data_IF_250098084785
#
_entry.id   IF_250098084785
#
_cell.length_a   1.000
_cell.length_b   1.000
_cell.length_c   1.000
_cell.angle_alpha   90.00
_cell.angle_beta   90.00
_cell.angle_gamma   90.00
#
_symmetry.space_group_name_H-M   'P 1'
#
loop_
_entity.id
_entity.type
_entity.pdbx_description
1 polymer ?
#
# COMPACT_ATOMS: atom_id res chain seq x y z
N UNK A 1 59.32 -2.44 24.13
CA UNK A 1 58.38 -2.63 23.01
C UNK A 1 57.92 -3.75 23.91
N UNK A 2 56.36 -3.68 24.14
CA UNK A 2 54.99 -4.48 23.74
C UNK A 2 54.10 -3.66 24.72
N UNK A 3 53.71 -3.29 23.98
CA UNK A 3 52.13 -2.65 24.02
C UNK A 3 51.36 -3.29 25.47
N UNK A 4 51.09 -2.36 26.25
CA UNK A 4 49.21 -2.12 26.77
C UNK A 4 48.66 -2.02 25.89
N UNK A 5 47.54 -3.22 25.53
CA UNK A 5 46.85 -2.98 24.44
C UNK A 5 45.77 -2.46 25.47
N UNK A 6 45.45 -0.77 25.29
CA UNK A 6 44.49 0.27 25.98
C UNK A 6 43.03 -0.52 24.85
N UNK A 7 42.28 -0.64 25.57
CA UNK A 7 40.85 -0.86 25.07
C UNK A 7 39.99 0.25 25.13
N UNK A 8 40.26 1.43 24.55
CA UNK A 8 39.10 2.64 23.90
C UNK A 8 37.71 1.95 24.26
N UNK A 9 37.42 2.43 25.31
CA UNK A 9 35.63 2.42 25.54
C UNK A 9 34.65 3.38 24.79
N UNK A 10 35.40 3.86 23.90
CA UNK A 10 35.13 5.30 23.12
C UNK A 10 33.80 4.55 22.10
N UNK A 11 32.39 5.54 22.29
CA UNK A 11 31.72 5.81 21.55
C UNK A 11 30.21 4.74 21.16
N UNK A 12 30.19 4.85 22.84
CA UNK A 12 28.28 4.89 22.50
C UNK A 12 27.72 5.97 22.06
N UNK A 13 27.51 5.92 20.91
CA UNK A 13 26.88 7.66 20.56
C UNK A 13 26.61 6.88 18.86
N UNK A 14 25.63 6.51 17.99
CA UNK A 14 24.54 7.54 18.19
C UNK A 14 23.12 6.47 18.47
N UNK A 15 22.28 6.84 19.20
CA UNK A 15 21.07 6.54 19.00
C UNK A 15 20.11 6.71 17.74
N UNK A 16 20.73 5.43 16.71
CA UNK A 16 19.82 5.46 15.91
C UNK A 16 18.27 5.44 15.96
N UNK A 17 17.44 6.69 16.67
CA UNK A 17 16.03 6.94 17.09
C UNK A 17 15.96 7.10 15.36
N UNK A 18 15.58 6.62 14.67
CA UNK A 18 15.08 6.56 13.33
C UNK A 18 14.53 5.01 13.19
N UNK A 19 13.09 4.89 13.70
CA UNK A 19 11.87 4.94 12.80
C UNK A 19 11.26 5.82 13.94
N UNK A 20 10.56 6.75 14.23
CA UNK A 20 9.32 6.90 15.09
C UNK A 20 8.86 7.33 13.87
N UNK A 21 7.89 5.89 13.59
CA UNK A 21 6.62 5.56 12.38
C UNK A 21 5.89 6.70 12.54
N UNK A 22 5.56 7.81 12.03
CA UNK A 22 4.71 9.22 12.18
C UNK A 22 3.27 7.95 12.41
N UNK A 23 2.62 7.93 13.89
CA UNK A 23 1.71 7.38 14.16
C UNK A 23 0.50 7.91 13.30
N UNK A 24 -0.50 7.94 12.71
CA UNK A 24 -1.43 8.45 12.03
C UNK A 24 -2.32 9.24 12.71
N UNK A 25 -2.20 10.87 13.58
CA UNK A 25 -2.73 11.57 14.47
C UNK A 25 -3.97 11.99 13.78
N UNK A 26 -4.91 11.12 13.19
CA UNK A 26 -6.09 10.98 12.74
C UNK A 26 -7.23 9.14 12.80
N UNK A 27 -8.04 9.10 13.70
CA UNK A 27 -9.00 8.61 13.63
C UNK A 27 -9.17 7.60 12.40
N UNK A 28 -8.73 6.48 12.46
CA UNK A 28 -8.34 5.46 11.26
C UNK A 28 -9.69 4.65 11.38
N UNK A 29 -10.46 4.47 10.61
CA UNK A 29 -11.87 3.86 11.07
C UNK A 29 -11.37 2.40 10.04
N UNK A 30 -11.86 1.36 10.53
CA UNK A 30 -12.01 0.17 9.77
C UNK A 30 -12.63 0.51 8.42
N UNK A 31 -13.89 0.78 8.27
CA UNK A 31 -14.54 1.09 7.15
C UNK A 31 -13.66 1.67 6.10
N UNK A 32 -12.85 2.73 6.46
CA UNK A 32 -11.79 3.28 5.47
C UNK A 32 -10.62 2.46 4.56
N UNK A 33 -10.40 1.99 5.62
CA UNK A 33 -9.40 0.55 5.63
C UNK A 33 -9.91 -0.58 4.54
N UNK A 34 -10.94 -1.09 4.85
CA UNK A 34 -11.77 -1.98 3.85
C UNK A 34 -12.42 -0.69 2.49
N UNK A 35 -12.54 -0.16 2.76
CA UNK A 35 -12.58 0.90 1.29
C UNK A 35 -11.28 1.33 0.48
N UNK A 36 -10.56 1.18 0.95
CA UNK A 36 -9.22 1.61 0.54
C UNK A 36 -8.35 -0.23 0.08
N UNK A 37 -8.72 -1.23 0.55
CA UNK A 37 -8.48 -2.32 0.51
C UNK A 37 -9.32 -2.39 -0.87
N UNK A 38 -10.50 -2.29 -0.98
CA UNK A 38 -11.38 -3.03 -1.99
C UNK A 38 -10.99 -2.07 -3.00
N UNK A 39 -10.86 -0.95 -3.26
CA UNK A 39 -10.17 -0.22 -4.27
C UNK A 39 -9.07 -0.78 -4.89
N UNK A 40 -7.82 -1.10 -4.17
CA UNK A 40 -6.96 -1.08 -4.71
C UNK A 40 -6.97 -2.87 -5.24
N UNK A 41 -7.82 -3.65 -4.58
CA UNK A 41 -8.40 -4.94 -5.13
C UNK A 41 -8.89 -4.64 -6.68
N UNK A 42 -10.06 -3.90 -6.83
CA UNK A 42 -10.44 -3.57 -8.13
C UNK A 42 -9.82 -3.67 -9.04
N UNK A 43 -8.70 -2.18 -8.64
CA UNK A 43 -7.97 -1.83 -9.57
C UNK A 43 -7.15 -2.33 -10.21
N UNK A 44 -6.25 -3.34 -9.67
CA UNK A 44 -5.40 -4.17 -9.91
C UNK A 44 -6.16 -5.56 -10.66
N UNK A 45 -7.06 -6.07 -9.97
CA UNK A 45 -8.16 -6.94 -11.04
C UNK A 45 -8.00 -6.40 -12.80
N UNK A 46 -8.70 -5.52 -12.57
CA UNK A 46 -8.71 -4.61 -13.70
C UNK A 46 -7.34 -4.57 -14.26
N UNK A 47 -6.61 -4.10 -13.92
CA UNK A 47 -5.19 -4.15 -14.40
C UNK A 47 -4.70 -5.46 -15.18
N UNK A 48 -4.98 -6.47 -14.08
CA UNK A 48 -4.52 -8.14 -14.76
C UNK A 48 -5.29 -8.53 -15.98
N UNK A 49 -6.69 -8.04 -15.54
CA UNK A 49 -7.31 -8.37 -17.04
C UNK A 49 -7.43 -7.58 -18.50
N UNK A 50 -6.66 -6.48 -18.46
CA UNK A 50 -6.18 -5.69 -19.28
C UNK A 50 -7.44 -4.57 -19.67
N UNK A 51 -8.28 -4.26 -18.25
CA UNK A 51 -9.39 -3.37 -18.66
C UNK A 51 -10.95 -4.38 -18.87
N UNK A 52 -10.84 -5.94 -19.34
CA UNK A 52 -12.27 -6.44 -19.10
C UNK A 52 -12.64 -6.49 -17.97
N UNK A 53 -13.62 -5.88 -17.52
CA UNK A 53 -14.69 -5.33 -16.81
C UNK A 53 -15.28 -7.18 -16.02
N UNK A 54 -15.89 -7.78 -17.43
CA UNK A 54 -16.43 -9.03 -16.97
C UNK A 54 -15.91 -10.32 -16.47
N UNK A 55 -14.39 -9.95 -16.96
CA UNK A 55 -13.38 -10.99 -16.43
C UNK A 55 -12.80 -10.57 -14.67
N UNK A 56 -13.04 -9.29 -14.59
CA UNK A 56 -12.42 -8.87 -13.50
C UNK A 56 -13.64 -9.15 -11.88
N UNK A 57 -14.74 -8.66 -12.46
CA UNK A 57 -15.81 -8.96 -11.86
C UNK A 57 -15.57 -10.47 -11.44
N UNK A 58 -15.54 -11.70 -12.18
CA UNK A 58 -15.32 -12.61 -11.89
C UNK A 58 -14.52 -13.52 -11.09
N UNK A 59 -13.27 -12.63 -11.64
CA UNK A 59 -12.17 -13.30 -11.02
C UNK A 59 -12.33 -12.79 -9.18
N UNK A 60 -12.75 -11.41 -8.66
CA UNK A 60 -13.33 -11.33 -7.53
C UNK A 60 -14.74 -11.51 -6.69
N UNK A 61 -15.35 -12.12 -7.89
CA UNK A 61 -16.74 -13.02 -7.11
C UNK A 61 -17.66 -11.82 -6.77
N UNK A 62 -17.80 -11.10 -7.71
CA UNK A 62 -18.67 -9.92 -7.78
C UNK A 62 -19.72 -9.87 -9.33
N UNK A 63 -20.48 -9.72 -8.50
CA UNK A 63 -21.51 -9.52 -9.96
C UNK A 63 -21.40 -8.20 -11.11
N UNK A 64 -21.36 -8.36 -12.17
CA UNK A 64 -20.80 -7.29 -13.05
C UNK A 64 -21.33 -5.74 -12.78
N UNK A 65 -22.99 -5.59 -12.29
CA UNK A 65 -23.50 -4.48 -11.89
C UNK A 65 -22.65 -4.43 -10.58
N UNK A 66 -21.73 -4.52 -9.55
CA UNK A 66 -21.32 -4.29 -8.55
C UNK A 66 -20.23 -3.59 -9.04
N UNK A 67 -19.56 -4.40 -9.59
CA UNK A 67 -18.10 -3.53 -9.82
C UNK A 67 -18.34 -2.59 -10.97
N UNK A 68 -19.03 -2.16 -11.97
CA UNK A 68 -19.45 -0.75 -12.17
C UNK A 68 -19.74 0.24 -11.11
N UNK A 69 -20.60 0.03 -10.24
CA UNK A 69 -20.99 0.70 -9.10
C UNK A 69 -19.58 1.06 -8.26
N UNK A 70 -19.41 -0.16 -7.81
CA UNK A 70 -17.51 0.41 -7.51
C UNK A 70 -16.66 1.00 -8.11
N UNK A 71 -16.34 0.77 -9.32
CA UNK A 71 -15.56 1.31 -10.35
C UNK A 71 -15.76 2.84 -10.42
N UNK A 72 -17.05 2.86 -10.40
CA UNK A 72 -17.77 4.86 -10.49
C UNK A 72 -17.38 5.26 -9.07
N UNK A 73 -17.62 4.92 -8.23
CA UNK A 73 -17.60 5.33 -6.80
C UNK A 73 -16.32 5.36 -6.00
N UNK A 74 -15.42 4.71 -7.33
CA UNK A 74 -13.69 4.66 -6.53
C UNK A 74 -13.38 5.62 -7.82
N UNK A 75 -13.69 6.31 -8.70
CA UNK A 75 -13.37 7.36 -10.14
C UNK A 75 -12.25 6.02 -10.91
N UNK A 76 -12.59 4.90 -10.58
CA UNK A 76 -11.11 4.33 -11.29
C UNK A 76 -10.98 4.30 -12.87
N UNK A 77 -9.93 4.84 -13.09
CA UNK A 77 -9.35 5.66 -14.52
C UNK A 77 -8.23 4.61 -15.11
N UNK A 78 -8.42 4.18 -16.06
CA UNK A 78 -7.32 3.03 -17.45
C UNK A 78 -6.11 4.20 -17.61
N UNK A 79 -5.07 4.24 -16.52
CA UNK A 79 -4.07 4.89 -16.80
C UNK A 79 -3.52 5.14 -18.26
N UNK A 80 -3.78 5.95 -19.31
CA UNK A 80 -3.53 6.65 -20.72
C UNK A 80 -2.17 6.13 -20.48
N UNK A 81 -1.38 4.93 -21.66
CA UNK A 81 -0.20 5.04 -21.42
C UNK A 81 0.23 6.18 -22.36
N UNK A 82 1.13 7.08 -21.79
CA UNK A 82 1.48 8.44 -22.36
C UNK A 82 3.20 7.58 -23.21
N UNK A 83 2.28 7.92 -24.60
CA UNK A 83 2.89 7.27 -25.89
C UNK A 83 4.45 7.94 -26.05
#
# INVERSE_FOLDING_TARGET
MRSRRSIPVAQMTRASTFLLRVAPTGRISLRSNVTELERRMIAQALDRHRWNKARAARELGLSYPTLLARIRAFQLERRKATR
#
